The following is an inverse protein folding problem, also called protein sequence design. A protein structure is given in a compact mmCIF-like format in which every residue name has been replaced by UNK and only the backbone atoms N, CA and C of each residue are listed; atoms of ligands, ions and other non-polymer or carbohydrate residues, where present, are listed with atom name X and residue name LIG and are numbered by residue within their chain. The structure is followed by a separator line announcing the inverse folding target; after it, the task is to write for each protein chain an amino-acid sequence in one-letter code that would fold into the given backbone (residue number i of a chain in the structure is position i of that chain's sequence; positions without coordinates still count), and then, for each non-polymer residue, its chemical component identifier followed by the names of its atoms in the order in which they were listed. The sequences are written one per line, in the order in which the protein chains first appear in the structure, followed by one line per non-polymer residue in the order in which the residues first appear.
data_IF_523245104724
#
_entry.id   IF_523245104724
#
_cell.length_a   1.000
_cell.length_b   1.000
_cell.length_c   1.000
_cell.angle_alpha   90.00
_cell.angle_beta   90.00
_cell.angle_gamma   90.00
#
_symmetry.space_group_name_H-M   'P 1'
#
loop_
_entity.id
_entity.type
_entity.pdbx_description
1 polymer ?
#
# COMPACT_ATOMS: atom_id res chain seq x y z
N UNK A 1 -11.62 0.56 14.36
CA UNK A 1 -10.26 -0.32 14.85
C UNK A 1 -9.43 0.18 15.64
N UNK A 2 -8.62 -0.76 16.71
CA UNK A 2 -7.40 0.16 16.95
C UNK A 2 -6.52 0.11 15.91
N UNK A 3 -5.67 1.20 16.46
CA UNK A 3 -4.33 1.25 15.52
C UNK A 3 -3.48 0.52 16.82
N UNK A 4 -2.54 -0.31 15.72
CA UNK A 4 -1.64 -1.20 16.41
C UNK A 4 0.34 -0.62 16.49
N UNK A 5 0.34 -0.20 14.86
CA UNK A 5 1.82 -0.08 14.70
C UNK A 5 2.16 1.46 15.06
N UNK A 6 3.34 1.68 14.14
CA UNK A 6 4.06 3.09 14.12
C UNK A 6 3.50 3.56 13.21
N UNK A 7 3.55 4.87 13.65
CA UNK A 7 2.79 6.24 12.92
C UNK A 7 3.64 6.65 12.20
N UNK A 8 3.23 7.14 10.79
CA UNK A 8 3.37 7.46 9.42
C UNK A 8 4.31 9.01 9.60
N UNK A 9 4.58 9.36 10.47
CA UNK A 9 5.66 10.31 10.93
C UNK A 9 5.33 11.79 9.99
N UNK A 10 4.06 11.56 9.64
CA UNK A 10 3.36 12.70 8.96
C UNK A 10 1.94 12.63 8.56
N UNK A 11 1.36 14.09 8.55
CA UNK A 11 -0.33 13.78 8.52
C UNK A 11 -0.62 12.91 7.20
N UNK A 12 -1.02 11.91 7.36
CA UNK A 12 -1.64 11.09 5.98
C UNK A 12 -1.84 11.45 4.36
N UNK A 13 -2.24 13.11 4.63
CA UNK A 13 -2.98 13.56 3.03
C UNK A 13 -1.30 14.06 2.85
N UNK A 14 -0.41 13.95 3.67
CA UNK A 14 1.14 14.72 3.15
C UNK A 14 1.88 13.22 3.23
N UNK A 15 1.57 11.87 3.35
CA UNK A 15 2.28 10.89 3.23
C UNK A 15 2.73 10.34 1.40
N UNK A 16 3.66 10.60 1.04
CA UNK A 16 3.77 9.57 -0.87
C UNK A 16 2.88 8.52 -0.25
N UNK A 17 2.67 7.69 0.56
CA UNK A 17 3.07 6.38 1.17
C UNK A 17 1.39 5.74 1.39
N UNK A 18 0.84 7.20 1.85
CA UNK A 18 -0.22 6.41 2.04
C UNK A 18 -1.62 7.31 0.92
N UNK A 19 -1.09 8.97 0.38
CA UNK A 19 -1.49 9.21 -0.28
C UNK A 19 -0.94 9.68 -1.99
N UNK A 20 -1.14 8.29 -2.97
CA UNK A 20 -0.22 7.77 -4.03
C UNK A 20 -0.56 9.03 -5.06
N UNK A 21 -1.58 9.82 -5.30
CA UNK A 21 -1.11 11.02 -5.68
C UNK A 21 0.09 12.13 -5.84
N UNK A 22 0.64 12.07 -4.27
CA UNK A 22 1.89 12.91 -3.75
C UNK A 22 3.11 12.51 -4.99
N UNK A 23 2.73 11.31 -4.94
CA UNK A 23 4.30 10.50 -5.83
C UNK A 23 3.75 10.56 -7.28
N UNK A 24 2.55 9.96 -7.69
CA UNK A 24 1.94 10.41 -9.03
C UNK A 24 2.22 9.03 -9.98
N UNK A 25 2.10 8.57 -11.43
CA UNK A 25 2.43 7.89 -12.33
C UNK A 25 2.44 8.34 -13.43
N UNK A 26 3.25 7.81 -14.69
CA UNK A 26 2.89 7.71 -15.97
C UNK A 26 2.46 6.60 -16.94
N UNK A 27 2.13 6.82 -18.25
CA UNK A 27 1.34 5.78 -18.39
C UNK A 27 2.68 4.63 -19.38
N UNK A 28 2.85 3.44 -19.07
CA UNK A 28 3.45 2.64 -19.60
C UNK A 28 2.89 1.13 -20.68
N UNK A 29 3.80 1.02 -21.90
CA UNK A 29 3.42 0.09 -22.62
C UNK A 29 3.65 -1.25 -21.98
N UNK A 30 3.01 -2.04 -21.58
CA UNK A 30 2.87 -3.26 -21.02
C UNK A 30 1.58 -4.47 -21.68
N UNK A 31 1.74 -5.95 -21.45
CA UNK A 31 1.11 -6.60 -21.69
C UNK A 31 -0.49 -6.05 -20.75
N UNK A 32 -1.83 -6.36 -21.39
CA UNK A 32 -3.43 -5.83 -20.47
C UNK A 32 -3.75 -7.28 -20.27
N UNK A 33 -2.97 -8.23 -19.58
CA UNK A 33 -3.59 -9.52 -19.18
C UNK A 33 -2.95 -9.90 -18.06
N UNK A 34 -3.42 -10.82 -17.67
CA UNK A 34 -2.67 -11.76 -16.31
C UNK A 34 -0.99 -12.07 -16.85
N UNK A 35 -0.54 -11.89 -15.74
CA UNK A 35 1.14 -12.53 -16.01
C UNK A 35 1.37 -13.23 -14.80
N UNK A 36 2.45 -14.10 -14.90
CA UNK A 36 3.05 -15.21 -14.06
C UNK A 36 4.35 -14.74 -14.14
N UNK A 37 4.76 -14.33 -12.35
CA UNK A 37 6.21 -13.81 -12.47
C UNK A 37 6.44 -15.03 -11.49
N UNK A 38 6.17 -16.09 -11.96
CA UNK A 38 6.94 -17.49 -10.66
C UNK A 38 6.53 -17.08 -9.24
N UNK A 39 7.71 -18.13 -8.23
CA UNK A 39 7.62 -18.36 -6.98
C UNK A 39 5.80 -18.63 -6.29
N UNK A 40 5.95 -19.15 -4.91
CA UNK A 40 4.97 -19.42 -4.10
C UNK A 40 3.75 -18.33 -4.38
N UNK A 41 2.43 -18.76 -4.37
CA UNK A 41 1.76 -17.92 -3.63
C UNK A 41 1.34 -17.52 -2.05
N UNK A 42 0.83 -16.38 -2.12
CA UNK A 42 0.44 -15.50 -1.13
C UNK A 42 -0.60 -16.20 -0.64
N UNK A 43 -1.04 -16.81 0.30
CA UNK A 43 -2.38 -17.32 0.34
C UNK A 43 -3.61 -16.32 1.07
N UNK A 44 -2.81 -15.63 1.50
CA UNK A 44 -3.20 -14.52 2.40
C UNK A 44 -3.48 -13.30 1.99
N UNK A 45 -3.27 -12.86 0.29
CA UNK A 45 -3.11 -11.76 -0.18
C UNK A 45 -4.91 -11.45 -0.93
N UNK A 46 -4.69 -10.32 -0.40
CA UNK A 46 -6.08 -9.18 -1.36
C UNK A 46 -6.57 -10.02 -2.71
N UNK A 47 -7.95 -10.30 -2.55
CA UNK A 47 -8.09 -10.55 -4.00
C UNK A 47 -8.63 -9.86 -4.53
N UNK A 48 -7.96 -8.83 -6.02
CA UNK A 48 -8.89 -8.05 -6.53
C UNK A 48 -9.77 -8.51 -7.21
N UNK A 49 -10.61 -9.29 -7.38
CA UNK A 49 -11.67 -10.00 -8.07
C UNK A 49 -12.81 -9.22 -7.67
N UNK A 50 -12.71 -9.98 -6.29
CA UNK A 50 -13.69 -9.33 -5.33
C UNK A 50 -14.05 -7.60 -5.20
N UNK A 51 -13.38 -7.12 -5.58
CA UNK A 51 -13.42 -5.61 -5.69
C UNK A 51 -15.02 -5.29 -6.37
N UNK A 52 -15.43 -6.41 -6.75
CA UNK A 52 -16.26 -6.19 -7.70
C UNK A 52 -17.83 -6.81 -7.54
N UNK A 53 -18.48 -6.55 -7.81
CA UNK A 53 -20.41 -7.71 -7.28
C UNK A 53 -20.72 -7.51 -8.65
N UNK A 54 -21.13 -8.96 -9.03
CA UNK A 54 -20.39 -10.56 -8.65
C UNK A 54 -18.44 -10.47 -8.60
N UNK A 55 -17.97 -11.17 -8.20
CA UNK A 55 -16.38 -11.07 -8.56
C UNK A 55 -16.07 -11.52 -10.11
N UNK A 56 -15.14 -10.52 -10.70
CA UNK A 56 -14.77 -10.87 -11.72
C UNK A 56 -13.25 -10.50 -12.41
N UNK A 57 -12.84 -10.77 -13.38
CA UNK A 57 -11.93 -10.23 -13.95
C UNK A 57 -12.21 -8.85 -14.61
N UNK A 58 -11.86 -8.32 -14.44
CA UNK A 58 -12.38 -7.01 -15.68
C UNK A 58 -11.17 -6.80 -16.78
N UNK A 59 -11.48 -6.12 -17.89
CA UNK A 59 -10.68 -5.81 -19.00
C UNK A 59 -9.77 -4.72 -18.41
N UNK A 60 -8.35 -4.73 -18.38
CA UNK A 60 -7.40 -4.00 -18.39
C UNK A 60 -7.28 -2.58 -19.49
N UNK A 61 -7.41 -1.92 -18.91
CA UNK A 61 -7.77 -0.89 -20.19
C UNK A 61 -6.23 0.03 -20.11
N UNK A 62 -4.93 0.18 -19.23
CA UNK A 62 -4.15 1.01 -19.41
C UNK A 62 -3.11 0.48 -18.28
N UNK A 63 -1.38 0.30 -18.62
CA UNK A 63 -0.46 0.51 -16.98
C UNK A 63 -0.01 1.70 -17.43
N UNK A 64 0.34 1.86 -15.88
CA UNK A 64 1.34 2.61 -15.48
C UNK A 64 2.44 2.35 -14.38
N UNK A 65 3.53 3.32 -14.49
CA UNK A 65 4.61 3.25 -13.61
C UNK A 65 4.77 4.18 -12.85
N UNK A 66 4.20 3.94 -11.59
CA UNK A 66 4.57 4.81 -9.94
C UNK A 66 5.62 5.35 -10.18
N UNK A 67 5.85 7.12 -9.33
CA UNK A 67 7.39 7.46 -9.56
C UNK A 67 7.71 7.60 -8.11
N UNK A 68 8.73 7.18 -7.76
CA UNK A 68 9.59 6.63 -6.69
C UNK A 68 9.14 8.10 -5.89
N UNK A 69 10.11 8.01 -4.79
CA UNK A 69 9.89 9.14 -3.40
C UNK A 69 11.30 9.03 -2.92
N UNK A 70 11.87 10.44 -3.18
CA UNK A 70 13.09 10.44 -2.91
C UNK A 70 13.14 11.56 -1.31
N UNK A 71 13.15 10.88 0.16
CA UNK A 71 13.14 11.38 1.51
C UNK A 71 14.44 12.52 1.70
N UNK A 72 15.31 12.00 0.80
CA UNK A 72 16.46 13.22 1.02
C UNK A 72 16.45 14.28 0.02
N UNK A 73 15.30 14.72 -0.51
CA UNK A 73 15.12 16.28 -0.96
C UNK A 73 14.84 17.07 -0.07
N UNK A 74 15.30 18.25 -0.26
CA UNK A 74 15.06 19.55 0.29
C UNK A 74 14.08 20.15 -0.32
N UNK A 75 12.79 20.88 0.18
CA UNK A 75 12.62 20.43 1.74
C UNK A 75 12.12 19.42 2.02
N UNK A 76 11.74 19.19 3.24
CA UNK A 76 11.05 17.83 3.45
C UNK A 76 9.67 17.96 3.27
N UNK A 77 8.65 17.03 2.84
CA UNK A 77 9.22 15.30 3.45
C UNK A 77 9.69 15.02 2.30
N UNK A 78 10.26 15.13 1.28
CA UNK A 78 10.83 14.55 0.03
C UNK A 78 10.25 15.17 -1.48
N UNK A 79 10.49 14.44 -2.22
CA UNK A 79 10.43 14.88 -3.52
C UNK A 79 10.08 13.59 -4.32
N UNK A 80 9.66 13.78 -5.56
CA UNK A 80 8.51 12.71 -6.66
C UNK A 80 10.34 11.98 -7.09
N UNK A 81 11.08 11.03 -7.29
CA UNK A 81 12.04 10.51 -7.90
C UNK A 81 11.47 10.24 -9.27
N UNK A 82 12.45 8.96 -10.20
CA UNK A 82 12.02 8.32 -11.17
C UNK A 82 10.91 7.83 -11.31
N UNK A 83 10.52 7.40 -12.25
CA UNK A 83 9.68 6.29 -12.49
C UNK A 83 9.90 5.11 -11.78
N UNK A 84 9.23 4.41 -11.22
CA UNK A 84 9.50 2.42 -11.23
C UNK A 84 9.58 1.71 -12.12
N UNK A 85 10.80 0.87 -12.03
CA UNK A 85 10.94 0.23 -12.88
C UNK A 85 11.17 -1.42 -12.54
N UNK A 86 11.77 -1.14 -10.97
CA UNK A 86 12.25 -2.48 -10.69
C UNK A 86 11.54 -2.79 -8.84
N UNK A 87 11.35 -3.78 -8.72
CA UNK A 87 11.31 -5.22 -9.23
C UNK A 87 10.58 -5.18 -10.35
N UNK A 88 8.95 -4.26 -10.30
CA UNK A 88 7.93 -4.51 -11.51
C UNK A 88 7.63 -3.02 -12.27
N UNK A 89 7.85 -2.80 -13.76
CA UNK A 89 7.78 -1.92 -14.69
C UNK A 89 6.44 -1.92 -14.77
N UNK A 90 5.12 -2.41 -13.98
CA UNK A 90 4.23 -1.98 -13.82
C UNK A 90 3.85 -2.11 -12.95
N UNK A 91 3.33 -0.72 -12.27
CA UNK A 91 3.01 -0.46 -10.56
C UNK A 91 1.62 -0.01 -10.33
N UNK A 92 1.12 0.43 -11.45
CA UNK A 92 -0.58 1.19 -10.69
C UNK A 92 -1.71 0.39 -12.29
N UNK A 93 -2.36 -0.28 -12.18
CA UNK A 93 -3.25 -1.05 -13.26
C UNK A 93 -4.76 -0.25 -13.64
N UNK A 94 -4.76 0.25 -14.53
CA UNK A 94 -6.26 0.30 -14.86
C UNK A 94 -7.55 -0.62 -15.34
N UNK A 95 -8.73 -0.62 -14.84
CA UNK A 95 -9.39 -1.61 -14.89
C UNK A 95 -10.80 -1.07 -15.38
N UNK A 96 -11.80 -1.47 -16.51
CA UNK A 96 -12.85 -1.42 -16.70
C UNK A 96 -13.59 -1.50 -15.58
N UNK A 97 -14.83 -0.89 -15.61
CA UNK A 97 -16.23 -1.15 -14.94
C UNK A 97 -16.92 0.13 -15.45
N UNK A 98 -18.28 -0.14 -15.13
CA UNK A 98 -19.20 0.78 -15.41
C UNK A 98 -19.81 1.90 -14.45
N UNK A 99 -19.36 3.35 -15.33
CA UNK A 99 -20.11 4.31 -13.92
C UNK A 99 -21.21 4.02 -13.08
N UNK A 100 -20.58 4.47 -11.66
CA UNK A 100 -21.59 3.68 -10.78
C UNK A 100 -21.75 1.83 -10.14
N UNK A 101 -20.99 2.08 -10.93
CA UNK A 101 -20.64 0.10 -9.82
C UNK A 101 -19.99 0.52 -8.72
N UNK A 102 -20.76 -0.27 -7.89
CA UNK A 102 -20.04 0.06 -6.32
C UNK A 102 -18.79 -1.47 -6.31
N UNK A 103 -17.79 -1.10 -5.98
CA UNK A 103 -16.52 -1.08 -5.28
C UNK A 103 -16.65 -1.69 -3.83
N UNK A 104 -16.28 -3.02 -3.63
CA UNK A 104 -16.10 -3.38 -2.64
C UNK A 104 -14.59 -3.84 -2.27
N UNK A 105 -14.70 -4.18 -0.84
CA UNK A 105 -13.22 -4.30 -0.27
C UNK A 105 -12.61 -5.68 -1.01
N UNK A 106 -11.95 -5.75 -1.16
CA UNK A 106 -10.80 -6.80 -2.12
C UNK A 106 -10.53 -8.04 -1.09
N UNK A 107 -11.21 -9.47 -1.11
CA UNK A 107 -11.40 -10.21 -0.12
C UNK A 107 -10.04 -10.90 0.60
N UNK A 108 -9.82 -11.09 1.67
CA UNK A 108 -9.23 -12.01 2.23
C UNK A 108 -9.62 -12.75 3.22
N UNK A 109 -8.68 -13.83 3.48
CA UNK A 109 -8.91 -15.06 4.18
C UNK A 109 -8.67 -14.56 5.86
N UNK A 110 -7.63 -13.91 6.06
CA UNK A 110 -7.27 -13.85 7.73
C UNK A 110 -7.80 -12.42 7.57
N UNK A 111 -8.66 -12.31 8.99
CA UNK A 111 -9.15 -10.91 9.38
C UNK A 111 -7.99 -10.20 10.05
N UNK A 112 -8.13 -9.02 10.84
CA UNK A 112 -6.87 -8.26 10.64
C UNK A 112 -7.72 -7.67 12.58
N UNK A 113 -9.17 -7.50 12.39
CA UNK A 113 -9.48 -7.70 13.32
C UNK A 113 -10.88 -8.17 13.81
N UNK A 114 -11.48 -8.99 14.59
CA UNK A 114 -12.93 -9.21 14.69
C UNK A 114 -13.06 -10.42 13.60
N UNK A 115 -14.08 -9.30 12.73
CA UNK A 115 -14.43 -10.03 11.34
C UNK A 115 -13.97 -8.76 10.51
N UNK A 116 -13.25 -8.06 10.67
CA UNK A 116 -12.75 -6.88 9.76
C UNK A 116 -10.98 -7.37 8.93
N UNK A 117 -11.33 -7.21 7.41
CA UNK A 117 -9.47 -8.10 7.32
C UNK A 117 -9.10 -6.48 6.40
N UNK A 118 -9.64 -5.27 6.10
CA UNK A 118 -9.10 -4.11 6.06
C UNK A 118 -9.09 -3.05 6.73
N UNK A 119 -8.74 -2.02 6.68
CA UNK A 119 -8.46 -0.95 7.49
C UNK A 119 -8.07 0.50 6.83
N UNK A 120 -8.99 1.50 6.74
CA UNK A 120 -8.67 2.50 5.96
C UNK A 120 -7.73 3.50 6.35
N UNK A 121 -6.37 3.63 5.80
CA UNK A 121 -5.28 4.08 5.91
C UNK A 121 -5.26 5.62 5.46
N UNK A 122 -6.15 6.09 4.13
CA UNK A 122 -6.12 7.10 3.88
C UNK A 122 -7.62 6.94 2.91
N UNK A 123 -8.32 7.74 2.82
CA UNK A 123 -9.33 8.89 2.05
C UNK A 123 -9.92 9.96 1.61
N UNK A 124 -9.87 10.46 0.43
CA UNK A 124 -10.41 11.95 -0.25
C UNK A 124 -11.61 11.03 -1.28
N UNK A 125 -12.18 12.12 -1.66
CA UNK A 125 -13.38 11.91 -2.45
C UNK A 125 -12.97 11.22 -3.43
N UNK A 126 -11.88 11.05 -3.62
CA UNK A 126 -11.70 10.64 -5.16
C UNK A 126 -10.63 9.11 -5.01
N UNK A 127 -10.08 9.14 -4.06
CA UNK A 127 -8.84 8.02 -3.65
C UNK A 127 -9.31 7.32 -2.01
N UNK A 128 -8.73 5.81 -2.11
CA UNK A 128 -8.86 5.40 -0.99
C UNK A 128 -7.21 4.39 -0.87
N UNK A 129 -6.94 4.30 0.19
CA UNK A 129 -6.32 3.84 0.20
C UNK A 129 -6.31 2.38 1.72
N UNK A 130 -6.53 1.01 1.63
CA UNK A 130 -6.82 -0.09 2.42
C UNK A 130 -5.15 -0.74 2.87
N UNK A 131 -5.36 -0.51 3.85
CA UNK A 131 -3.88 -1.60 4.61
C UNK A 131 -4.70 -2.59 5.16
N UNK A 132 -4.22 -4.18 4.91
CA UNK A 132 -4.53 -5.26 5.52
C UNK A 132 -3.77 -6.14 6.86
N UNK A 133 -3.31 -4.73 7.12
CA UNK A 133 -2.86 -4.71 8.69
C UNK A 133 -3.52 -3.97 9.82
N UNK A 134 -3.22 -3.49 11.15
CA UNK A 134 -3.83 -2.39 11.87
C UNK A 134 -2.28 -1.58 11.84
N UNK A 135 -1.48 -1.73 11.35
CA UNK A 135 -0.20 -0.39 11.40
C UNK A 135 -0.94 0.71 10.87
N UNK A 136 -0.45 1.99 11.02
CA UNK A 136 -0.76 3.45 10.59
C UNK A 136 0.56 3.52 9.64
N UNK A 137 0.94 2.07 8.62
CA UNK A 137 1.99 2.75 7.61
C UNK A 137 1.97 1.63 6.49
N UNK A 138 2.24 2.20 5.82
CA UNK A 138 1.98 0.79 4.52
C UNK A 138 3.36 -0.06 4.07
N UNK A 139 4.35 0.16 5.48
CA UNK A 139 5.60 -0.49 5.65
C UNK A 139 5.50 -2.56 6.15
N UNK A 140 4.44 -2.80 6.82
CA UNK A 140 3.96 -4.09 7.25
C UNK A 140 2.41 -4.35 5.84
N UNK A 141 2.74 -5.52 5.49
CA UNK A 141 1.61 -6.54 5.23
C UNK A 141 1.25 -5.80 3.32
N UNK A 142 -0.24 -5.56 3.07
CA UNK A 142 -0.21 -5.71 1.90
C UNK A 142 -0.78 -3.98 1.76
N UNK A 143 -1.03 -3.40 0.99
CA UNK A 143 -1.84 -2.01 0.85
C UNK A 143 -2.38 -2.03 -0.69
N UNK A 144 -3.58 -2.13 -1.00
CA UNK A 144 -4.20 -1.61 -2.05
C UNK A 144 -4.55 0.21 -1.94
N UNK A 145 -4.32 1.14 -3.32
CA UNK A 145 -4.12 1.78 -3.46
C UNK A 145 -5.43 2.12 -4.59
N UNK A 146 -6.64 2.78 -4.61
CA UNK A 146 -7.41 2.71 -5.43
C UNK A 146 -7.63 4.45 -5.96
N UNK A 147 -7.68 4.52 -7.20
CA UNK A 147 -7.41 6.53 -7.63
C UNK A 147 -8.58 6.34 -8.99
N UNK A 148 -9.52 7.23 -8.53
CA UNK A 148 -10.12 7.87 -9.83
C UNK A 148 -11.55 7.09 -9.44
N UNK A 149 -12.05 7.17 -8.21
CA UNK A 149 -13.30 6.52 -7.73
C UNK A 149 -14.19 7.19 -6.73
N UNK A 150 -15.34 7.13 -6.38
CA UNK A 150 -16.15 8.03 -5.27
C UNK A 150 -15.91 7.42 -3.90
N UNK A 151 -15.26 7.73 -2.83
CA UNK A 151 -15.08 7.34 -2.02
C UNK A 151 -17.10 7.37 -1.14
N UNK A 152 -17.63 6.34 -0.71
CA UNK A 152 -18.71 6.62 0.22
C UNK A 152 -18.42 7.68 1.18
N UNK A 153 -19.61 8.64 1.23
CA UNK A 153 -19.69 9.98 2.11
C UNK A 153 -19.03 9.29 3.64
N UNK A 154 -19.87 8.37 4.10
CA UNK A 154 -20.10 8.39 5.35
C UNK A 154 -19.02 7.28 5.55
N UNK A 155 -17.90 6.53 4.68
CA UNK A 155 -16.38 6.20 5.05
C UNK A 155 -15.88 7.32 5.29
N UNK A 156 -16.24 8.23 3.97
CA UNK A 156 -14.96 9.22 4.87
C UNK A 156 -15.01 10.22 5.27
N UNK A 157 -16.44 11.02 5.71
CA UNK A 157 -17.06 11.88 6.87
C UNK A 157 -16.26 10.43 8.24
N UNK A 158 -16.24 9.33 8.48
CA UNK A 158 -16.11 8.55 9.58
C UNK A 158 -14.55 8.77 9.26
N UNK A 159 -13.46 8.69 8.45
CA UNK A 159 -12.21 8.55 8.22
C UNK A 159 -11.54 9.91 8.88
N UNK A 160 -12.33 11.31 8.15
CA UNK A 160 -11.78 12.29 8.57
C UNK A 160 -12.09 12.36 9.79
N UNK A 161 -12.91 12.27 10.45
CA UNK A 161 -13.20 12.39 11.99
C UNK A 161 -12.47 11.97 13.03
N UNK A 162 -11.83 10.64 12.61
CA UNK A 162 -10.74 9.47 13.16
C UNK A 162 -9.38 10.08 12.94
N UNK A 163 -9.63 10.53 12.07
CA UNK A 163 -7.56 11.31 11.33
C UNK A 163 -7.66 12.18 12.19
N UNK A 164 -8.61 13.60 12.00
CA UNK A 164 -8.29 14.25 13.41
C UNK A 164 -8.48 14.49 14.57
N UNK A 165 -8.96 13.69 14.84
CA UNK A 165 -8.92 12.57 16.58
C UNK A 165 -7.56 12.20 16.70
N UNK A 166 -6.58 12.12 15.80
CA UNK A 166 -5.14 11.31 16.20
C UNK A 166 -5.03 10.18 15.99
N UNK A 167 -5.76 9.72 14.84
CA UNK A 167 -5.65 8.52 14.22
C UNK A 167 -5.49 6.81 15.02
N UNK A 168 -5.63 7.27 16.67
CA UNK A 168 -5.66 5.81 17.46
C UNK A 168 -6.99 4.88 17.27
N UNK A 169 -7.39 5.43 16.54
CA UNK A 169 -8.52 4.38 15.64
C UNK A 169 -8.95 4.77 13.77
N UNK A 170 -8.88 3.77 13.46
CA UNK A 170 -9.31 4.26 11.74
C UNK A 170 -10.70 3.26 11.44
N UNK A 171 -11.18 3.48 10.53
CA UNK A 171 -12.49 2.83 10.02
C UNK A 171 -11.70 1.23 9.57
N UNK A 172 -12.88 0.13 9.47
CA UNK A 172 -12.51 -0.74 9.12
C UNK A 172 -13.36 -1.59 8.17
N UNK A 173 -13.04 -2.25 7.44
CA UNK A 173 -14.05 -2.80 6.71
C UNK A 173 -13.96 -4.59 6.58
N UNK A 174 -15.14 -4.95 6.08
CA UNK A 174 -15.31 -6.78 5.88
C UNK A 174 -15.13 -7.05 4.45
N UNK A 175 -15.20 -8.30 4.35
CA UNK A 175 -14.98 -9.32 2.75
C UNK A 175 -16.62 -8.36 2.37
N UNK A 176 -16.16 -8.09 0.92
CA UNK A 176 -17.08 -7.69 0.36
C UNK A 176 -18.21 -6.38 0.77
N UNK A 177 -18.04 -5.89 1.72
CA UNK A 177 -18.64 -4.16 1.73
C UNK A 177 -17.88 -3.71 1.24
N UNK A 178 -19.46 -2.61 0.69
CA UNK A 178 -19.04 -1.13 -0.63
C UNK A 178 -18.73 -0.30 0.40
N UNK A 179 -17.21 0.01 -0.20
CA UNK A 179 -17.02 1.39 0.59
C UNK A 179 -16.69 2.55 -0.79
N UNK A 180 -17.06 2.67 -1.85
CA UNK A 180 -17.16 3.24 -2.78
C UNK A 180 -18.17 2.87 -4.04
N UNK A 181 -17.81 3.70 -5.63
CA UNK A 181 -17.77 3.39 -6.25
C UNK A 181 -16.93 4.26 -7.85
N UNK A 182 -17.51 3.41 -9.04
CA UNK A 182 -16.77 3.99 -9.75
C UNK A 182 -17.23 5.35 -10.45
N UNK A 183 -16.63 6.35 -10.27
CA UNK A 183 -16.51 7.71 -10.75
C UNK A 183 -16.78 7.69 -12.37
N UNK A 184 -16.12 6.81 -13.22
CA UNK A 184 -16.25 6.42 -14.81
C UNK A 184 -16.30 5.46 -15.44
N UNK A 185 -15.98 4.77 -16.88
CA UNK A 185 -15.69 4.06 -16.98
C UNK A 185 -14.34 3.29 -16.67
N UNK A 186 -13.58 3.21 -15.70
CA UNK A 186 -12.44 2.92 -15.44
C UNK A 186 -12.00 3.44 -14.22
N UNK A 187 -11.53 2.33 -13.50
CA UNK A 187 -10.39 3.60 -11.91
C UNK A 187 -9.14 2.56 -11.72
N UNK A 188 -8.16 3.09 -11.19
CA UNK A 188 -6.68 2.60 -11.11
C UNK A 188 -6.80 1.97 -9.78
N UNK A 189 -5.42 0.26 -9.68
CA UNK A 189 -5.46 0.42 -8.48
C UNK A 189 -3.58 -0.11 -8.30
N UNK A 190 -3.20 0.20 -7.08
CA UNK A 190 -1.59 -0.24 -7.05
C UNK A 190 -1.59 -0.96 -5.82
N UNK A 191 -0.72 -1.89 -6.04
CA UNK A 191 -0.12 -2.90 -4.64
C UNK A 191 0.76 -2.94 -4.24
N UNK A 192 1.14 -2.65 -2.95
CA UNK A 192 2.18 -2.73 -2.03
C UNK A 192 1.88 -4.31 -1.17
N UNK A 193 3.35 -4.82 -0.78
CA UNK A 193 3.88 -5.77 0.16
C UNK A 193 4.91 -5.15 0.96
N UNK A 194 4.97 -4.62 1.85
CA UNK A 194 5.85 -4.32 2.89
C UNK A 194 6.39 -3.29 2.45
N UNK A 195 5.66 -2.07 1.95
CA UNK A 195 6.08 -0.83 1.33
C UNK A 195 6.57 -1.08 -0.14
N UNK A 196 7.09 -2.33 -0.91
CA UNK A 196 7.33 -2.12 -2.22
C UNK A 196 5.86 -2.34 -3.03
N UNK A 197 6.18 -1.21 -4.52
CA UNK A 197 5.11 -1.51 -4.95
C UNK A 197 5.07 -2.75 -5.83
N UNK A 198 4.02 -3.85 -6.53
CA UNK A 198 3.39 -5.16 -6.64
C UNK A 198 3.30 -4.64 -8.19
N UNK A 199 3.23 -5.69 -8.92
CA UNK A 199 2.44 -5.66 -10.21
C UNK A 199 1.23 -6.25 -10.08
N UNK A 200 0.11 -5.94 -10.72
CA UNK A 200 -1.05 -5.78 -10.10
C UNK A 200 -2.06 -6.20 -11.11
N UNK A 201 -0.94 -7.05 -12.02
CA UNK A 201 -1.01 -8.53 -13.06
C UNK A 201 -1.20 -9.74 -12.59
N UNK A 202 -0.40 -9.78 -11.87
CA UNK A 202 -0.09 -11.09 -11.23
C UNK A 202 -1.09 -11.98 -10.85
N UNK A 203 -1.33 -13.14 -11.28
CA UNK A 203 -2.31 -13.90 -11.47
C UNK A 203 -2.39 -15.13 -10.05
N UNK A 204 -1.04 -15.35 -9.82
CA UNK A 204 -0.46 -15.88 -8.70
C UNK A 204 -1.25 -15.35 -7.23
N UNK A 205 -1.01 -14.76 -7.01
CA UNK A 205 -1.17 -13.93 -5.83
C UNK A 205 -2.91 -12.91 -5.71
N UNK A 206 -3.29 -12.13 -6.63
CA UNK A 206 -4.35 -11.16 -6.43
C UNK A 206 -5.36 -11.51 -7.82
N UNK A 207 -5.27 -12.67 -8.41
CA UNK A 207 -6.26 -12.95 -9.25
C UNK A 207 -6.45 -14.94 -9.11
N UNK A 208 -6.54 -15.58 -7.89
CA UNK A 208 -6.24 -16.67 -7.79
C UNK A 208 -6.97 -17.48 -8.08
N UNK A 209 -8.50 -17.54 -8.78
CA UNK A 209 -9.90 -17.92 -9.22
C UNK A 209 -9.15 -17.96 -10.92
N UNK A 210 -8.43 -17.00 -11.30
CA UNK A 210 -8.04 -16.44 -12.62
C UNK A 210 -7.45 -17.46 -13.63
N UNK A 211 -6.42 -18.12 -12.38
CA UNK A 211 -5.24 -18.25 -12.75
C UNK A 211 -4.95 -19.62 -14.19
N UNK A 212 -5.88 -19.90 -14.39
CA UNK A 212 -6.24 -20.57 -16.08
C UNK A 212 -6.33 -19.61 -16.70
N UNK A 213 -6.12 -18.43 -16.79
CA UNK A 213 -5.80 -17.33 -17.77
C UNK A 213 -4.51 -16.48 -17.82
N UNK A 214 -4.33 -17.19 -16.99
CA UNK A 214 -2.59 -16.20 -16.75
C UNK A 214 -1.88 -16.98 -18.65
N UNK A 215 -1.51 -15.75 -19.43
CA UNK A 215 -0.92 -16.67 -20.61
C UNK A 215 0.58 -16.47 -20.79
N UNK A 216 0.76 -15.14 -19.94
CA UNK A 216 2.47 -14.71 -19.91
C UNK A 216 3.22 -15.27 -18.96
N UNK A 217 3.88 -16.18 -19.11
CA UNK A 217 4.92 -16.00 -17.99
C UNK A 217 6.00 -14.82 -17.77
N UNK A 218 6.12 -14.18 -16.79
CA UNK A 218 7.46 -13.32 -16.83
C UNK A 218 8.36 -14.10 -15.92
N UNK A 219 9.49 -13.75 -15.78
CA UNK A 219 10.61 -14.37 -15.40
C UNK A 219 11.01 -13.08 -14.22
N UNK A 220 10.89 -13.33 -13.03
CA UNK A 220 10.76 -12.83 -11.87
C UNK A 220 12.21 -12.32 -11.83
N UNK A 221 12.86 -10.74 -11.73
CA UNK A 221 13.86 -10.14 -11.67
C UNK A 221 14.55 -10.58 -10.82
N UNK A 222 15.84 -11.41 -10.44
CA UNK A 222 16.56 -11.39 -9.23
C UNK A 222 16.09 -10.45 -7.77
N UNK A 223 15.94 -10.79 -7.24
CA UNK A 223 15.82 -9.91 -5.52
C UNK A 223 17.07 -9.70 -5.41
N UNK A 224 17.27 -7.98 -5.70
CA UNK A 224 18.20 -6.84 -5.43
C UNK A 224 17.64 -7.02 -3.97
N UNK A 225 17.85 -8.10 -2.77
CA UNK A 225 17.98 -7.04 -1.59
C UNK A 225 19.36 -6.27 -1.39
N UNK A 226 19.42 -4.94 -1.28
CA UNK A 226 19.86 -4.28 -1.00
C UNK A 226 20.55 -4.83 0.61
N UNK A 227 21.38 -5.33 0.76
CA UNK A 227 21.59 -5.82 2.66
C UNK A 227 21.95 -4.31 3.30
N UNK A 228 20.80 -4.00 3.58
CA UNK A 228 20.89 -2.66 5.05
C UNK A 228 22.13 -3.30 5.80
N UNK A 229 23.06 -2.23 5.72
CA UNK A 229 24.23 -2.37 6.98
C UNK A 229 23.28 -1.64 8.24
N UNK A 230 23.36 -3.29 8.99
CA UNK A 230 22.69 -3.15 10.49
C UNK A 230 23.26 -1.84 11.06
N UNK A 231 22.28 -1.27 11.81
CA UNK A 231 22.81 -0.05 12.50
C UNK A 231 23.77 -0.60 13.60
N UNK A 232 24.82 0.15 14.15
CA UNK A 232 25.90 -0.05 14.86
C UNK A 232 25.00 0.07 15.94
N UNK A 233 25.15 -0.87 16.93
CA UNK A 233 25.25 -1.08 17.75
C UNK A 233 25.61 0.48 19.07
N UNK A 234 25.09 0.85 20.04
CA UNK A 234 25.33 2.23 20.54
C UNK A 234 26.36 1.90 21.31
N UNK A 235 27.87 2.36 21.18
CA UNK A 235 29.12 2.21 22.08
C UNK A 235 28.62 2.78 23.38
N UNK A 236 28.76 1.63 24.13
CA UNK A 236 28.36 2.02 25.63
C UNK A 236 29.56 3.43 26.37
N UNK A 237 29.05 4.15 26.95
CA UNK A 237 29.57 5.62 27.62
C UNK A 237 30.97 4.96 28.17
N UNK A 238 32.12 5.50 27.80
CA UNK A 238 33.34 4.89 28.39
C UNK A 238 33.03 5.78 30.07
N UNK A 239 33.13 5.09 30.84
CA UNK A 239 33.13 5.21 32.61
C UNK A 239 34.48 6.40 32.56
N UNK A 240 34.26 7.44 33.24
CA UNK A 240 34.88 8.18 33.40
C UNK A 240 35.72 7.65 34.89
N UNK A 241 36.72 7.62 35.02
CA UNK A 241 37.64 7.38 36.30
C UNK A 241 37.53 8.41 37.07
N UNK A 242 37.16 8.41 38.67
CA UNK A 242 37.32 9.16 39.25
C UNK A 242 39.12 10.27 39.64
N UNK A 243 38.73 10.98 39.56
CA UNK A 243 39.94 11.97 39.73
C UNK A 243 40.45 11.90 41.34
N UNK A 244 41.39 11.40 41.96
CA UNK A 244 41.79 11.52 43.11
C UNK A 244 41.70 12.89 43.49
N UNK A 245 41.34 12.48 45.42
CA UNK A 245 41.39 13.79 45.87
C UNK A 245 42.59 14.20 46.61
N UNK A 246 43.06 14.97 46.69
CA UNK A 246 44.41 15.43 47.23
C UNK A 246 44.26 15.97 48.56
N UNK A 247 44.19 15.42 49.82
CA UNK A 247 43.98 15.96 50.90
C UNK A 247 45.48 16.80 51.32
N UNK A 248 45.14 17.85 51.83
CA UNK A 248 46.12 18.48 52.36
C UNK A 248 46.91 18.22 53.54
N UNK A 249 48.16 18.89 53.39
CA UNK A 249 48.72 18.32 55.00
C UNK A 249 49.20 19.40 55.79
N UNK A 250 49.20 19.10 56.76
CA UNK A 250 49.14 20.08 57.79
C UNK A 250 50.64 21.24 57.46
#
# INVERSE_FOLDING_TARGET
VPVEGGSLGLPADKSPDTNLSLRGYRPTTAYLGLINIGGDTHDDAPQLAAAFGPPRLPAFAAAFQVYDWNWNCSPPPGCRGDALTTPYSVTLLEMRTTPGEQLLVPSRKQPIYGSFVAMVLYAEERRLTLTYTRDDSPANGYVVHFEDVVVAPELLALYRQLNAAGRKELPALRNGEVWGMADKASFKAAIRDRGTFMDPRTCKDWWVDYRSQCTVSMARPAAVFPMQPSPAAPTAPTAAMPVPVQTPQP
#
